data_IF_779402323536
#
_entry.id   IF_779402323536
#
_cell.length_a   1.000
_cell.length_b   1.000
_cell.length_c   1.000
_cell.angle_alpha   90.00
_cell.angle_beta   90.00
_cell.angle_gamma   90.00
#
_symmetry.space_group_name_H-M   'P 1'
#
loop_
_entity.id
_entity.type
_entity.pdbx_description
1 polymer ?
#
# COMPACT_ATOMS: atom_id res chain seq x y z
N UNK A 1 -15.97 16.50 -3.90
CA UNK A 1 -14.56 16.24 -3.35
C UNK A 1 -13.49 16.79 -3.86
N UNK A 2 -13.34 16.54 -5.46
CA UNK A 2 -11.85 16.61 -5.69
C UNK A 2 -12.06 15.44 -6.09
N UNK A 3 -11.55 14.67 -5.16
CA UNK A 3 -11.24 12.87 -5.88
C UNK A 3 -11.39 12.42 -7.19
N UNK A 4 -11.04 11.31 -7.60
CA UNK A 4 -11.48 10.39 -8.79
C UNK A 4 -12.45 9.14 -8.57
N UNK A 5 -12.99 8.94 -8.69
CA UNK A 5 -13.65 7.82 -8.44
C UNK A 5 -13.17 6.17 -9.03
N UNK A 6 -13.19 5.52 -7.95
CA UNK A 6 -13.11 3.88 -8.25
C UNK A 6 -14.15 3.11 -8.07
N UNK A 7 -14.56 2.05 -9.00
CA UNK A 7 -15.55 0.89 -8.77
C UNK A 7 -14.95 -0.39 -8.27
N UNK A 8 -13.57 -0.41 -8.56
CA UNK A 8 -12.87 -1.33 -7.98
C UNK A 8 -11.77 -1.31 -7.28
N UNK A 9 -11.32 -2.29 -6.21
CA UNK A 9 -9.14 -1.92 -5.52
C UNK A 9 -9.25 -2.86 -6.12
N UNK A 10 -7.24 -2.66 -6.17
CA UNK A 10 -6.11 -3.01 -7.08
C UNK A 10 -6.30 -4.52 -6.77
N UNK A 11 -7.31 -5.31 -5.95
CA UNK A 11 -7.50 -6.71 -5.53
C UNK A 11 -8.46 -6.98 -6.84
N UNK A 12 -9.24 -6.39 -8.06
CA UNK A 12 -10.05 -6.65 -8.33
C UNK A 12 -11.65 -6.24 -7.55
N UNK A 13 -11.41 -6.29 -6.30
CA UNK A 13 -12.93 -6.56 -5.42
C UNK A 13 -13.39 -5.32 -5.28
N UNK A 14 -15.34 -5.38 -5.43
CA UNK A 14 -15.38 -3.96 -5.73
C UNK A 14 -15.35 -3.17 -3.98
N UNK A 15 -15.15 -1.83 -4.62
CA UNK A 15 -15.25 -0.71 -3.33
C UNK A 15 -16.92 -0.48 -2.86
N UNK A 16 -16.56 -0.51 -1.74
CA UNK A 16 -17.99 -0.08 -0.75
C UNK A 16 -18.24 1.54 -1.11
N UNK A 17 -17.17 2.55 -0.79
CA UNK A 17 -16.83 3.71 -1.13
C UNK A 17 -16.16 4.16 -1.74
N UNK A 18 -16.61 5.33 -3.04
CA UNK A 18 -15.78 4.72 -4.50
C UNK A 18 -14.74 6.05 -4.65
N UNK A 19 -14.34 6.59 -3.09
CA UNK A 19 -13.30 7.62 -3.20
C UNK A 19 -12.17 6.65 -2.72
N UNK A 20 -11.41 5.67 -3.36
CA UNK A 20 -10.49 5.00 -2.71
C UNK A 20 -9.38 5.55 -2.53
N UNK A 21 -8.79 6.13 -1.43
CA UNK A 21 -7.79 6.89 -1.13
C UNK A 21 -6.54 6.76 -1.15
N UNK A 22 -6.06 5.52 -1.00
CA UNK A 22 -4.74 4.85 -1.68
C UNK A 22 -4.22 5.50 -3.06
N UNK A 23 -5.36 5.08 -4.42
CA UNK A 23 -5.12 5.31 -5.29
C UNK A 23 -5.17 6.88 -5.96
N UNK A 24 -6.27 7.30 -5.36
CA UNK A 24 -6.35 8.95 -5.26
C UNK A 24 -4.70 9.20 -4.80
N UNK A 25 -4.30 8.87 -4.15
CA UNK A 25 -2.69 9.45 -3.56
C UNK A 25 -2.14 9.23 -4.81
N UNK A 26 -1.89 8.13 -5.62
CA UNK A 26 -1.01 7.62 -6.59
C UNK A 26 -1.54 8.79 -7.35
N UNK A 27 -2.83 8.71 -7.90
CA UNK A 27 -2.97 10.12 -9.27
C UNK A 27 -2.56 11.18 -8.51
N UNK A 28 -2.42 11.39 -7.30
CA UNK A 28 -1.96 12.56 -7.33
C UNK A 28 -0.22 13.05 -7.14
N UNK A 29 0.43 11.80 -7.24
CA UNK A 29 1.52 11.56 -7.53
C UNK A 29 1.79 11.44 -9.10
N UNK A 30 1.29 10.62 -9.88
CA UNK A 30 1.34 10.58 -11.37
C UNK A 30 1.10 11.92 -12.30
N UNK A 31 0.32 12.94 -11.46
CA UNK A 31 -0.25 14.20 -12.14
C UNK A 31 1.00 15.52 -11.29
N UNK A 32 1.45 14.96 -10.49
CA UNK A 32 2.89 15.74 -10.39
C UNK A 32 3.78 15.60 -11.35
N UNK A 33 4.45 14.51 -11.35
CA UNK A 33 5.20 13.78 -12.73
C UNK A 33 4.64 13.93 -14.21
N UNK A 34 3.53 13.91 -14.46
CA UNK A 34 3.31 13.98 -15.65
C UNK A 34 3.28 15.43 -15.88
N UNK A 35 2.99 16.62 -15.01
CA UNK A 35 2.92 18.18 -15.23
C UNK A 35 4.80 18.37 -15.79
N UNK A 36 5.74 17.82 -14.85
CA UNK A 36 6.84 17.91 -14.80
C UNK A 36 7.28 17.48 -16.53
N UNK A 37 6.92 16.26 -17.03
CA UNK A 37 7.11 15.63 -18.04
C UNK A 37 6.40 16.81 -19.06
N UNK A 38 5.55 17.17 -19.18
CA UNK A 38 4.59 18.29 -20.41
C UNK A 38 5.46 19.48 -20.11
N UNK A 39 5.83 20.11 -19.27
CA UNK A 39 7.15 21.23 -19.26
C UNK A 39 8.45 20.80 -19.81
N UNK A 40 9.23 19.62 -19.19
CA UNK A 40 10.63 19.55 -19.87
C UNK A 40 10.45 19.10 -21.34
N UNK A 41 9.71 17.91 -21.68
CA UNK A 41 9.47 17.17 -22.83
C UNK A 41 8.59 17.56 -23.70
N UNK A 42 7.35 18.19 -23.38
CA UNK A 42 6.13 18.56 -24.42
C UNK A 42 6.42 19.71 -24.13
N UNK A 43 6.86 20.91 -23.65
CA UNK A 43 6.98 22.34 -23.24
C UNK A 43 5.87 22.71 -23.82
N UNK A 44 4.70 22.10 -22.96
CA UNK A 44 3.20 21.99 -23.10
C UNK A 44 3.13 22.56 -21.62
N UNK A 45 3.24 24.54 -21.23
CA UNK A 45 2.73 24.86 -19.66
C UNK A 45 1.20 24.76 -19.71
N UNK A 46 0.26 24.88 -20.48
CA UNK A 46 -1.23 24.94 -20.30
C UNK A 46 -1.39 23.60 -19.88
N UNK A 47 -0.87 22.37 -20.68
CA UNK A 47 -1.49 21.18 -19.92
C UNK A 47 -0.78 20.61 -18.44
N UNK A 48 0.80 21.40 -18.48
CA UNK A 48 1.03 21.52 -17.08
C UNK A 48 0.03 21.13 -15.81
N UNK A 49 0.02 23.06 -16.11
CA UNK A 49 -1.03 23.98 -15.33
C UNK A 49 -2.18 23.35 -15.23
N UNK A 50 -2.86 22.43 -15.80
CA UNK A 50 -4.27 21.78 -15.01
C UNK A 50 -4.15 20.41 -14.83
N UNK A 51 -2.46 19.67 -15.10
CA UNK A 51 -2.74 18.41 -14.09
C UNK A 51 -2.16 18.80 -12.69
N UNK A 52 -1.31 20.06 -12.72
CA UNK A 52 -1.08 20.58 -11.13
C UNK A 52 -2.35 21.14 -10.31
N UNK A 53 -3.88 21.59 -11.60
CA UNK A 53 -4.94 21.85 -10.58
C UNK A 53 -5.71 20.56 -10.58
N UNK A 54 -5.73 19.73 -10.93
CA UNK A 54 -6.45 18.43 -10.84
C UNK A 54 -5.79 18.03 -9.72
N UNK A 55 -4.19 17.66 -9.27
CA UNK A 55 -3.53 17.32 -8.56
C UNK A 55 -3.99 17.94 -6.81
N UNK A 56 -4.12 19.40 -7.20
CA UNK A 56 -4.40 20.15 -5.74
C UNK A 56 -6.05 19.64 -5.51
N UNK A 57 -6.96 19.58 -6.67
CA UNK A 57 -8.12 19.53 -6.00
C UNK A 57 -8.12 17.66 -5.16
N UNK A 58 -7.65 16.97 -5.66
CA UNK A 58 -7.42 15.54 -5.30
C UNK A 58 -6.86 15.44 -3.92
N UNK A 59 -5.71 16.20 -3.85
CA UNK A 59 -4.92 16.38 -2.67
C UNK A 59 -6.06 17.12 -1.52
N UNK A 60 -6.69 18.04 -1.63
CA UNK A 60 -7.56 18.76 -0.89
C UNK A 60 -8.86 17.73 -0.94
N UNK A 61 -9.16 17.29 -1.35
CA UNK A 61 -10.01 15.88 -1.16
C UNK A 61 -9.63 15.06 -0.70
N UNK A 62 -8.39 14.42 -0.20
CA UNK A 62 -7.69 13.42 0.28
C UNK A 62 -7.66 13.93 2.25
N UNK A 63 -7.62 15.25 2.25
CA UNK A 63 -7.34 15.92 3.47
C UNK A 63 -8.52 15.98 3.94
N UNK A 64 -9.67 16.46 3.35
CA UNK A 64 -10.58 16.68 3.81
C UNK A 64 -11.79 15.36 4.56
N UNK A 65 -11.39 14.60 3.58
CA UNK A 65 -12.29 13.26 3.40
C UNK A 65 -11.40 12.02 3.81
N UNK A 66 -10.59 11.67 3.36
CA UNK A 66 -9.85 10.88 3.40
C UNK A 66 -8.84 10.35 4.64
N UNK A 67 -8.95 11.81 5.39
CA UNK A 67 -8.23 11.15 7.37
C UNK A 67 -9.58 11.31 8.04
N UNK A 68 -9.46 10.59 8.80
CA UNK A 68 -9.93 10.30 10.00
C UNK A 68 -8.79 10.19 11.39
N UNK A 69 -10.25 10.33 12.51
CA UNK A 69 -9.26 10.22 13.46
C UNK A 69 -10.02 9.22 14.40
N UNK A 70 -8.85 7.98 14.76
CA UNK A 70 -9.28 6.66 15.43
C UNK A 70 -8.81 6.93 17.05
N UNK A 71 -9.25 6.93 18.05
CA UNK A 71 -9.85 6.78 19.17
C UNK A 71 -7.81 6.19 19.90
N UNK A 72 -7.09 4.96 19.07
CA UNK A 72 -6.00 4.51 19.96
C UNK A 72 -4.83 5.11 19.04
N UNK A 73 -5.28 5.75 17.60
CA UNK A 73 -3.84 5.55 17.07
C UNK A 73 -4.03 7.06 16.34
N UNK A 74 -5.08 8.36 16.87
CA UNK A 74 -4.82 9.59 16.14
C UNK A 74 -5.83 9.65 14.67
N UNK A 75 -5.27 10.64 14.28
CA UNK A 75 -5.21 10.87 12.73
C UNK A 75 -5.11 9.70 12.06
N UNK A 76 -5.24 9.29 11.42
CA UNK A 76 -5.18 8.02 10.55
C UNK A 76 -5.81 8.00 8.52
N UNK A 77 -5.54 7.85 7.54
CA UNK A 77 -5.65 7.45 6.55
C UNK A 77 -6.86 6.40 6.48
N UNK A 78 -8.37 6.52 5.61
CA UNK A 78 -9.51 6.10 5.29
C UNK A 78 -8.56 4.89 4.08
N UNK A 79 -8.98 3.53 4.13
CA UNK A 79 -8.71 3.50 2.82
C UNK A 79 -9.98 3.60 1.81
N UNK A 80 -11.58 3.37 2.14
CA UNK A 80 -12.19 4.42 1.14
C UNK A 80 -12.84 5.14 2.00
N UNK A 81 -13.71 6.21 1.17
CA UNK A 81 -14.50 7.69 1.84
C UNK A 81 -15.80 7.61 0.77
N UNK A 82 -16.80 7.73 0.97
CA UNK A 82 -17.87 8.30 0.22
C UNK A 82 -17.40 10.24 0.29
N UNK A 83 -17.04 10.54 0.64
CA UNK A 83 -17.47 12.17 0.93
C UNK A 83 -18.24 13.22 1.69
N UNK A 84 -19.47 12.07 2.59
CA UNK A 84 -20.57 12.34 3.25
C UNK A 84 -20.20 12.19 4.45
N UNK A 85 -19.20 12.08 5.10
CA UNK A 85 -18.98 11.31 6.21
C UNK A 85 -18.37 9.89 6.38
N UNK A 86 -18.72 8.59 5.62
CA UNK A 86 -18.56 7.49 6.02
C UNK A 86 -17.44 6.94 5.12
N UNK A 87 -16.49 6.07 5.80
CA UNK A 87 -15.63 5.18 5.32
C UNK A 87 -14.84 4.16 5.95
N UNK A 88 -14.43 3.83 5.32
CA UNK A 88 -14.06 2.17 5.20
C UNK A 88 -12.56 2.00 5.99
N UNK A 89 -12.54 1.47 7.14
CA UNK A 89 -11.17 0.98 7.71
C UNK A 89 -10.82 -0.26 7.80
N UNK A 90 -9.31 -0.78 6.95
CA UNK A 90 -9.04 -1.47 6.42
C UNK A 90 -7.74 -1.16 5.68
N UNK A 91 -6.96 -2.14 4.83
CA UNK A 91 -5.76 -2.25 3.30
C UNK A 91 -6.06 -3.12 3.46
N UNK A 92 -5.90 -3.56 1.76
CA UNK A 92 -5.73 -4.53 1.12
C UNK A 92 -4.02 -4.95 0.82
N UNK A 93 -4.04 -5.88 0.90
CA UNK A 93 -2.38 -5.88 0.20
C UNK A 93 -1.63 -5.40 -1.17
N UNK A 94 -2.64 -5.70 -2.02
CA UNK A 94 -2.69 -5.01 -3.35
C UNK A 94 -1.98 -3.55 -3.13
N UNK A 95 -1.16 -3.33 -4.03
CA UNK A 95 -0.48 -1.93 -4.25
C UNK A 95 -1.64 -1.09 -5.51
N UNK A 96 -2.15 0.05 -5.15
CA UNK A 96 -1.85 0.88 -3.80
C UNK A 96 -2.64 0.58 -3.27
N UNK A 97 -1.83 0.86 -2.05
CA UNK A 97 -2.67 0.16 -0.57
C UNK A 97 -2.10 1.10 0.19
N UNK A 98 -2.72 1.41 1.49
CA UNK A 98 -2.50 2.59 2.90
C UNK A 98 -0.58 2.48 3.25
N UNK A 99 -0.33 1.22 3.35
CA UNK A 99 0.95 0.67 3.64
C UNK A 99 1.86 1.31 2.24
N UNK A 100 1.78 1.41 1.23
CA UNK A 100 2.51 1.73 0.03
C UNK A 100 2.85 3.60 -0.22
N UNK A 101 1.79 4.32 0.50
CA UNK A 101 1.84 5.62 0.69
C UNK A 101 3.32 6.05 0.06
N UNK A 102 4.64 6.23 1.23
CA UNK A 102 5.50 6.12 1.29
C UNK A 102 6.55 5.84 -0.45
N UNK A 103 6.29 4.89 -0.98
CA UNK A 103 6.80 3.59 -1.51
C UNK A 103 6.59 4.84 -3.04
N UNK A 104 4.98 4.81 -3.14
CA UNK A 104 4.25 5.52 -4.25
C UNK A 104 4.93 6.90 -4.32
N UNK A 105 5.67 7.80 -3.15
CA UNK A 105 6.47 8.94 -3.26
C UNK A 105 5.18 10.13 -3.17
N UNK A 106 3.75 9.75 -2.18
CA UNK A 106 2.62 10.65 -1.77
C UNK A 106 3.08 11.39 -0.68
N UNK A 107 4.26 10.65 0.21
CA UNK A 107 4.56 11.25 1.28
C UNK A 107 5.97 10.79 2.30
N UNK A 108 6.41 11.23 2.80
CA UNK A 108 8.05 10.64 3.74
C UNK A 108 7.32 9.55 4.56
N UNK A 109 8.01 8.65 4.56
CA UNK A 109 8.15 7.99 5.64
C UNK A 109 7.49 8.72 7.15
N UNK A 110 8.36 8.88 7.66
CA UNK A 110 8.22 10.15 8.96
C UNK A 110 6.86 10.44 8.60
N UNK A 111 5.96 11.01 8.33
CA UNK A 111 5.07 11.50 7.95
C UNK A 111 4.06 11.18 9.47
N UNK A 112 3.44 11.94 10.57
CA UNK A 112 2.75 11.40 11.43
C UNK A 112 1.33 10.88 11.13
N UNK A 113 0.76 11.36 10.44
CA UNK A 113 -0.92 10.59 9.95
C UNK A 113 -0.18 9.26 9.53
N UNK A 114 0.84 9.27 8.44
CA UNK A 114 1.53 7.81 8.19
C UNK A 114 1.57 6.97 9.27
N UNK A 115 2.65 7.71 10.00
CA UNK A 115 3.20 6.63 11.11
C UNK A 115 1.70 5.98 11.84
N UNK A 116 0.82 7.09 11.99
CA UNK A 116 -0.36 6.52 12.96
C UNK A 116 -0.94 5.16 11.75
N UNK A 117 -1.33 5.88 10.73
CA UNK A 117 -1.62 4.69 9.81
C UNK A 117 -0.75 3.26 9.40
N UNK A 118 0.26 3.24 9.68
CA UNK A 118 0.90 2.12 9.57
C UNK A 118 1.16 1.56 10.95
N UNK A 119 0.85 2.10 11.81
CA UNK A 119 0.75 1.27 13.45
C UNK A 119 -0.40 0.58 13.21
N UNK A 120 -1.52 1.32 13.36
CA UNK A 120 -2.93 0.53 13.13
C UNK A 120 -2.91 -0.11 11.84
N UNK A 121 -2.61 -0.24 10.40
CA UNK A 121 -2.86 -1.33 9.43
C UNK A 121 -1.26 -2.59 9.90
N UNK A 122 -0.94 -2.71 10.84
CA UNK A 122 0.05 -3.72 11.22
C UNK A 122 -0.47 -4.10 13.03
N UNK A 123 -1.43 -4.11 13.03
CA UNK A 123 -2.75 -4.30 14.42
C UNK A 123 -3.60 -5.07 14.09
N UNK A 124 -4.06 -5.72 14.93
CA UNK A 124 -5.70 -6.26 15.31
C UNK A 124 -6.64 -5.79 14.93
N UNK A 125 -6.46 -4.30 15.04
CA UNK A 125 -7.73 -3.68 14.49
C UNK A 125 -7.84 -3.46 13.52
N UNK A 126 -7.16 -3.59 12.35
CA UNK A 126 -7.26 -3.86 10.58
C UNK A 126 -7.93 -5.54 10.60
N UNK A 127 -8.46 -5.35 10.08
CA UNK A 127 -9.78 -6.48 9.90
C UNK A 127 -8.98 -7.10 8.60
N UNK A 128 -7.88 -6.77 7.83
CA UNK A 128 -7.24 -7.51 6.59
C UNK A 128 -5.57 -7.97 7.56
N UNK A 129 -5.60 -7.38 8.66
CA UNK A 129 -3.92 -7.91 9.23
C UNK A 129 -4.31 -9.34 10.19
N UNK A 130 -3.57 -10.01 9.71
CA UNK A 130 -3.68 -11.87 10.45
C UNK A 130 -2.25 -12.10 11.19
N UNK A 131 -2.35 -12.62 12.40
CA UNK A 131 -1.39 -13.32 13.24
C UNK A 131 -1.99 -14.52 13.17
N UNK A 132 -0.59 -15.47 12.87
CA UNK A 132 -0.36 -16.87 12.96
C UNK A 132 0.73 -17.05 13.59
N UNK A 133 1.13 -19.02 13.79
CA UNK A 133 2.29 -19.34 14.25
C UNK A 133 3.39 -18.99 13.67
N UNK A 134 3.31 -18.76 12.49
CA UNK A 134 5.03 -18.86 11.59
C UNK A 134 4.94 -17.01 10.77
N UNK A 135 3.58 -16.65 10.59
CA UNK A 135 3.50 -15.17 10.03
C UNK A 135 2.54 -14.18 10.30
N UNK A 136 3.10 -13.02 10.97
CA UNK A 136 2.14 -11.63 10.84
C UNK A 136 1.61 -11.22 9.77
N UNK A 137 1.14 -10.59 9.27
CA UNK A 137 1.16 -9.26 8.14
C UNK A 137 -0.50 -8.84 7.54
N UNK A 138 0.12 -8.29 6.89
CA UNK A 138 -1.51 -7.58 5.74
C UNK A 138 -2.08 -8.79 5.11
N UNK A 139 -3.08 -9.10 4.60
CA UNK A 139 -4.09 -10.15 3.76
C UNK A 139 -4.95 -9.31 2.83
N UNK A 140 -6.03 -9.71 2.31
CA UNK A 140 -6.95 -9.17 1.87
C UNK A 140 -8.47 -9.93 1.82
N UNK A 141 -9.36 -9.43 1.76
CA UNK A 141 -10.62 -9.62 1.56
C UNK A 141 -10.73 -10.51 0.44
N UNK A 142 -9.86 -10.53 -0.48
CA UNK A 142 -9.89 -11.59 -2.21
C UNK A 142 -9.72 -12.99 -1.62
N UNK A 143 -8.85 -13.23 -0.53
CA UNK A 143 -8.39 -14.82 0.05
C UNK A 143 -9.06 -14.82 1.15
N UNK A 144 -8.90 -15.96 1.52
CA UNK A 144 -9.50 -16.53 2.69
C UNK A 144 -8.68 -15.97 4.09
N UNK A 145 -9.71 -15.58 5.20
CA UNK A 145 -8.98 -15.10 6.11
C UNK A 145 -8.00 -15.95 7.14
N UNK A 146 -7.37 -15.18 7.40
CA UNK A 146 -5.88 -15.58 8.03
C UNK A 146 -4.94 -15.52 6.85
N UNK A 147 -5.34 -15.69 5.86
CA UNK A 147 -4.03 -15.60 4.38
C UNK A 147 -3.21 -14.25 4.15
N UNK A 148 -1.81 -14.01 4.82
CA UNK A 148 -0.92 -13.28 4.63
C UNK A 148 -0.50 -13.07 3.11
N UNK A 149 -0.36 -11.77 3.11
CA UNK A 149 0.03 -11.52 1.17
C UNK A 149 1.75 -11.43 1.19
N UNK A 150 2.21 -12.12 0.42
CA UNK A 150 3.57 -11.69 0.49
C UNK A 150 4.27 -10.40 -0.08
N UNK A 151 3.43 -9.92 -0.90
CA UNK A 151 3.00 -8.48 -1.46
C UNK A 151 3.02 -7.05 -0.60
N UNK A 152 2.50 -7.89 0.58
CA UNK A 152 2.42 -7.07 1.55
C UNK A 152 3.46 -7.01 2.39
N UNK A 153 3.94 -7.60 2.49
CA UNK A 153 5.10 -7.92 3.56
C UNK A 153 6.16 -7.53 2.78
N UNK A 154 6.25 -7.32 1.47
CA UNK A 154 7.75 -7.12 0.75
C UNK A 154 7.36 -5.36 1.38
N UNK A 155 6.02 -4.66 0.66
CA UNK A 155 6.02 -3.81 0.91
C UNK A 155 6.08 -3.18 2.43
N UNK A 156 5.57 -3.89 3.58
CA UNK A 156 6.08 -3.73 4.72
C UNK A 156 7.57 -3.34 4.59
N UNK A 157 8.39 -4.18 4.50
CA UNK A 157 9.84 -4.22 4.19
C UNK A 157 10.24 -2.56 3.70
N UNK A 158 9.93 -2.14 2.21
CA UNK A 158 10.24 -1.22 1.90
C UNK A 158 9.72 -0.10 2.09
N UNK A 159 9.00 -0.22 3.23
CA UNK A 159 8.14 0.94 4.01
C UNK A 159 8.97 1.33 5.02
N UNK A 160 9.88 0.31 5.60
CA UNK A 160 10.31 0.38 6.98
C UNK A 160 11.68 1.31 6.95
N UNK A 161 11.27 1.91 8.62
CA UNK A 161 12.53 2.73 8.59
C UNK A 161 14.27 2.36 9.56
N UNK A 162 13.90 0.77 9.41
CA UNK A 162 15.01 0.71 10.09
C UNK A 162 15.55 -1.30 9.17
N UNK A 163 17.33 -0.94 9.30
CA UNK A 163 17.28 -2.03 8.74
C UNK A 163 16.59 -3.68 9.27
N UNK A 164 16.38 -3.57 10.64
CA UNK A 164 16.33 -4.58 11.65
C UNK A 164 14.55 -5.55 10.97
N UNK A 165 14.08 -4.52 10.73
CA UNK A 165 12.50 -4.74 10.45
C UNK A 165 12.65 -5.15 9.01
N UNK A 166 13.32 -4.63 7.80
CA UNK A 166 13.67 -4.97 6.47
C UNK A 166 14.35 -6.65 6.52
N UNK A 167 15.05 -6.74 7.34
CA UNK A 167 16.01 -7.91 7.68
C UNK A 167 14.72 -9.31 7.85
N UNK A 168 13.97 -8.29 9.06
CA UNK A 168 13.11 -9.84 9.62
C UNK A 168 12.17 -10.34 8.58
N UNK A 169 11.46 -8.96 7.44
CA UNK A 169 10.52 -9.33 6.25
C UNK A 169 11.34 -10.23 5.22
N UNK A 170 12.52 -9.94 4.83
CA UNK A 170 13.03 -11.22 4.55
C UNK A 170 13.32 -12.58 4.30
N UNK A 171 13.81 -12.70 5.89
CA UNK A 171 14.12 -13.91 6.74
C UNK A 171 12.91 -14.52 6.45
N UNK A 172 11.36 -13.87 5.97
CA UNK A 172 10.33 -14.27 6.61
C UNK A 172 9.77 -14.61 5.31
N UNK A 173 9.75 -14.22 4.19
CA UNK A 173 9.56 -14.00 2.65
C UNK A 173 10.58 -15.66 2.28
N UNK A 174 11.64 -15.16 2.20
CA UNK A 174 12.33 -16.50 1.82
C UNK A 174 12.07 -17.87 2.98
N UNK A 175 11.45 -17.87 3.80
CA UNK A 175 10.88 -19.06 4.71
C UNK A 175 9.47 -19.43 4.29
N UNK A 176 8.73 -18.83 3.94
CA UNK A 176 7.18 -18.97 3.77
C UNK A 176 7.28 -19.83 2.12
N UNK A 177 8.18 -19.67 1.20
CA UNK A 177 8.03 -20.06 -0.06
C UNK A 177 7.15 -22.04 -0.18
N UNK A 178 7.43 -22.38 0.83
CA UNK A 178 6.68 -23.93 0.73
C UNK A 178 7.78 -24.80 -0.11
N UNK A 179 8.97 -24.11 0.15
CA UNK A 179 10.14 -24.94 -1.44
C UNK A 179 9.37 -24.73 -2.79
N UNK A 180 9.07 -23.81 -3.10
CA UNK A 180 9.31 -23.30 -4.16
C UNK A 180 9.84 -22.61 -4.87
N UNK A 181 10.77 -22.02 -3.91
CA UNK A 181 11.92 -20.74 -4.08
C UNK A 181 10.84 -19.85 -4.98
N UNK A 182 9.36 -19.45 -4.62
CA UNK A 182 8.86 -18.58 -5.70
C UNK A 182 8.06 -17.46 -4.32
N UNK A 183 7.74 -16.57 -4.35
CA UNK A 183 6.77 -16.44 -3.52
C UNK A 183 5.21 -16.48 -4.09
N UNK A 184 4.10 -16.62 -3.37
CA UNK A 184 2.84 -17.12 -3.57
C UNK A 184 2.18 -15.86 -3.51
N UNK A 185 0.91 -16.06 -3.81
CA UNK A 185 0.25 -14.64 -4.06
C UNK A 185 -0.42 -14.49 -2.34
N UNK A 186 -0.72 -15.68 -1.79
CA UNK A 186 -0.99 -15.83 -0.07
C UNK A 186 -0.80 -16.85 0.49
N UNK A 187 -0.55 -17.06 1.60
CA UNK A 187 -0.45 -18.32 2.16
C UNK A 187 -0.90 -18.07 3.96
N UNK A 188 -1.36 -19.42 4.17
CA UNK A 188 -1.78 -19.52 5.52
C UNK A 188 -0.62 -18.76 6.77
N UNK A 189 -1.41 -18.03 7.65
CA UNK A 189 -0.13 -17.41 8.69
C UNK A 189 0.14 -18.46 9.43
N UNK A 190 -0.79 -19.79 10.16
CA UNK A 190 0.31 -20.97 10.93
C UNK A 190 0.71 -22.31 9.72
N UNK A 191 0.61 -22.46 8.69
CA UNK A 191 1.04 -23.40 7.96
C UNK A 191 1.35 -22.59 6.40
N UNK A 192 2.47 -21.87 6.33
CA UNK A 192 2.63 -21.83 4.92
C UNK A 192 3.25 -22.83 3.77
N UNK A 193 2.56 -24.15 3.93
CA UNK A 193 2.15 -24.91 2.80
C UNK A 193 1.19 -24.81 2.38
N UNK A 194 -0.15 -24.08 2.89
CA UNK A 194 -1.46 -24.17 2.29
C UNK A 194 -1.29 -22.35 1.61
N UNK A 195 -1.32 -22.46 0.59
CA UNK A 195 -1.08 -21.09 -0.31
C UNK A 195 -1.83 -21.22 -1.47
N UNK A 196 -2.10 -20.15 -2.09
CA UNK A 196 -2.96 -19.83 -3.27
C UNK A 196 -2.16 -19.47 -4.60
N UNK A 197 -1.91 -19.66 -5.28
CA UNK A 197 -0.89 -19.73 -6.63
C UNK A 197 0.17 -20.05 -6.31
N UNK A 198 0.82 -20.79 -6.84
CA UNK A 198 2.44 -21.62 -6.22
C UNK A 198 3.27 -20.55 -6.71
N UNK A 199 3.36 -19.53 -7.64
CA UNK A 199 4.23 -18.36 -7.81
C UNK A 199 3.03 -17.28 -8.11
N UNK A 200 3.63 -15.82 -7.69
CA UNK A 200 2.82 -14.39 -8.23
C UNK A 200 4.09 -13.59 -8.59
N UNK A 201 4.12 -13.38 -9.58
CA UNK A 201 5.00 -12.54 -10.38
C UNK A 201 5.44 -11.23 -10.02
N UNK A 202 3.95 -10.46 -9.13
CA UNK A 202 4.65 -9.17 -8.20
C UNK A 202 4.88 -9.16 -6.93
N UNK A 203 4.82 -10.22 -6.58
CA UNK A 203 5.22 -10.46 -5.36
C UNK A 203 6.78 -11.04 -5.41
N UNK A 204 7.02 -11.60 -5.91
CA UNK A 204 8.64 -11.84 -6.47
C UNK A 204 9.25 -10.62 -6.85
N UNK A 205 8.85 -9.67 -7.95
CA UNK A 205 9.42 -8.62 -7.88
C UNK A 205 9.45 -7.53 -7.06
N UNK A 206 8.46 -7.31 -6.15
CA UNK A 206 8.75 -6.22 -4.87
C UNK A 206 9.66 -7.25 -3.87
N UNK A 207 9.45 -8.57 -3.77
CA UNK A 207 10.57 -9.45 -3.03
C UNK A 207 11.99 -9.38 -3.00
N UNK A 208 12.09 -9.29 -4.56
CA UNK A 208 13.80 -8.95 -5.31
C UNK A 208 14.01 -7.61 -5.03
N UNK A 209 13.15 -6.49 -5.05
CA UNK A 209 13.39 -5.15 -5.02
C UNK A 209 13.59 -4.79 -3.53
N UNK A 210 13.12 -5.31 -2.69
CA UNK A 210 13.40 -5.40 -1.22
C UNK A 210 14.75 -5.80 -0.69
N UNK A 211 15.19 -6.65 -1.09
CA UNK A 211 16.52 -7.57 -1.26
C UNK A 211 17.53 -6.59 -1.67
N UNK A 212 17.03 -6.33 -3.20
CA UNK A 212 17.84 -4.84 -3.55
C UNK A 212 18.13 -4.20 -2.93
N UNK A 213 17.33 -3.14 -2.43
CA UNK A 213 17.04 -1.74 -2.09
C UNK A 213 17.63 -2.48 -0.07
N UNK A 214 18.10 -3.33 0.63
CA UNK A 214 18.51 -3.25 1.78
C UNK A 214 19.65 -4.02 1.70
N UNK A 215 20.63 -4.58 0.65
CA UNK A 215 21.36 -5.05 0.53
C UNK A 215 22.98 -4.86 -0.56
N UNK A 216 22.33 -4.36 -1.96
CA UNK A 216 22.70 -3.99 -2.92
C UNK A 216 23.64 -2.97 -3.37
N UNK A 217 22.16 -1.49 -2.88
CA UNK A 217 22.25 -0.16 -3.32
C UNK A 217 23.29 0.43 -2.55
N UNK A 218 23.55 0.29 -1.91
CA UNK A 218 25.24 0.98 -1.31
C UNK A 218 25.94 0.16 -1.52
N UNK A 219 25.92 -0.98 -2.35
CA UNK A 219 27.21 -1.41 -2.97
C UNK A 219 28.01 -1.37 -4.31
N UNK A 220 27.10 -0.55 -4.98
CA UNK A 220 27.09 0.19 -6.55
C UNK A 220 26.94 1.12 -6.31
#
# INVERSE_FOLDING_TARGET
TGMTWSGFRPSDDACEYHYLIPANCFAAVILGELAAIAREAWQDEAFALEALRVRREIVQGIEAYGIVHHPRFGRIYAYEADGLGHFRLMDDANVPSLLSLPYLGYLPPEDPVYQNTRAWLLSEENPCYFQGKVACGVGSEHTAAGYVWPIALAMQGLTANCFEEKERIIRLLLGTTAGCGRMHESFYADDPSQFTRPWFSWADSLCAELIYETYLKETL
#
